data_IF_563175929001
#
_entry.id   IF_563175929001
#
_cell.length_a   1.000
_cell.length_b   1.000
_cell.length_c   1.000
_cell.angle_alpha   90.00
_cell.angle_beta   90.00
_cell.angle_gamma   90.00
#
_symmetry.space_group_name_H-M   'P 1'
#
loop_
_entity.id
_entity.type
_entity.pdbx_description
1 polymer ?
#
# COMPACT_ATOMS: atom_id res chain seq x y z
N UNK A 1 2.83 13.48 12.06
CA UNK A 1 2.81 13.13 10.26
C UNK A 1 3.67 11.95 9.97
N UNK A 2 3.80 11.76 8.87
CA UNK A 2 4.60 11.08 8.74
C UNK A 2 5.16 11.57 6.95
N UNK A 3 6.47 11.17 6.30
CA UNK A 3 6.81 11.28 5.07
C UNK A 3 7.72 9.94 4.50
N UNK A 4 6.66 9.60 3.92
CA UNK A 4 7.42 8.00 3.13
C UNK A 4 7.82 8.00 1.65
N UNK A 5 8.64 7.45 1.91
CA UNK A 5 9.03 7.46 0.32
C UNK A 5 8.37 5.90 -0.11
N UNK A 6 7.54 6.06 -1.10
CA UNK A 6 6.85 4.49 -1.48
C UNK A 6 7.40 4.44 -2.68
N UNK A 7 7.71 2.71 -3.08
CA UNK A 7 7.75 1.90 -4.36
C UNK A 7 7.62 0.94 -4.95
N UNK A 8 6.76 0.71 -6.04
CA UNK A 8 7.03 -0.75 -6.32
C UNK A 8 7.60 -1.26 -6.96
N UNK A 9 7.76 -2.63 -6.68
CA UNK A 9 8.75 -3.65 -7.61
C UNK A 9 7.54 -4.74 -8.06
N UNK A 10 7.82 -5.05 -9.23
CA UNK A 10 6.92 -5.88 -9.87
C UNK A 10 8.22 -7.10 -10.11
N UNK A 11 7.39 -8.16 -8.82
CA UNK A 11 8.06 -9.58 -8.74
C UNK A 11 7.02 -10.49 -9.29
N UNK A 12 6.11 -10.30 -10.25
CA UNK A 12 4.94 -11.17 -10.61
C UNK A 12 5.48 -12.49 -11.64
N UNK A 13 6.60 -12.06 -11.97
CA UNK A 13 7.49 -13.35 -13.27
C UNK A 13 8.10 -14.16 -12.08
N UNK A 14 8.74 -13.74 -10.87
CA UNK A 14 9.68 -14.56 -10.11
C UNK A 14 8.75 -15.06 -8.69
N UNK A 15 7.98 -14.34 -8.18
CA UNK A 15 7.36 -14.44 -6.99
C UNK A 15 5.95 -14.47 -7.10
N UNK A 16 5.33 -13.94 -8.17
CA UNK A 16 3.98 -14.70 -8.59
C UNK A 16 3.33 -13.16 -7.61
N UNK A 17 3.63 -12.29 -7.35
CA UNK A 17 3.46 -11.12 -6.56
C UNK A 17 3.61 -9.61 -7.13
N UNK A 18 2.99 -8.42 -6.62
CA UNK A 18 3.14 -7.28 -6.79
C UNK A 18 3.83 -7.28 -5.59
N UNK A 19 4.58 -6.14 -4.99
CA UNK A 19 5.48 -5.48 -4.26
C UNK A 19 5.10 -4.00 -3.83
N UNK A 20 4.67 -3.39 -3.05
CA UNK A 20 4.91 -2.13 -2.76
C UNK A 20 5.33 -2.27 -1.66
N UNK A 21 6.87 -1.39 -1.79
CA UNK A 21 7.54 -1.06 -0.65
C UNK A 21 7.81 0.39 -0.03
N UNK A 22 7.76 0.78 1.36
CA UNK A 22 7.49 1.82 2.00
C UNK A 22 8.58 2.46 3.48
N UNK A 23 9.71 2.93 3.16
CA UNK A 23 10.04 3.61 4.45
C UNK A 23 10.39 5.27 4.60
N UNK A 24 10.73 5.47 6.21
CA UNK A 24 10.75 6.56 6.19
C UNK A 24 11.97 7.55 4.81
N UNK A 25 11.28 8.85 4.82
CA UNK A 25 11.97 9.22 3.45
C UNK A 25 12.60 10.65 4.37
N UNK A 26 14.06 10.27 3.93
CA UNK A 26 14.92 11.34 5.32
C UNK A 26 15.42 12.46 3.50
N UNK A 27 15.60 13.95 3.89
CA UNK A 27 15.53 15.21 3.06
C UNK A 27 16.82 14.69 1.94
N UNK A 28 17.89 14.45 3.24
CA UNK A 28 18.87 14.16 2.21
C UNK A 28 18.96 13.18 0.80
N UNK A 29 17.81 12.16 0.85
CA UNK A 29 17.91 11.11 -0.18
C UNK A 29 16.98 12.29 -1.45
N UNK A 30 16.02 13.33 -0.86
CA UNK A 30 15.62 14.00 -2.27
C UNK A 30 15.82 15.80 -1.76
N UNK A 31 17.00 16.10 -2.08
CA UNK A 31 17.69 17.11 -2.25
C UNK A 31 16.64 18.44 -3.18
N UNK A 32 16.12 18.08 -3.95
CA UNK A 32 15.56 18.61 -4.71
C UNK A 32 13.72 18.83 -4.40
N UNK A 33 13.37 18.04 -3.35
CA UNK A 33 11.97 17.91 -3.35
C UNK A 33 11.99 18.30 -2.02
N UNK A 34 11.27 19.50 -1.72
CA UNK A 34 11.36 20.23 -0.06
C UNK A 34 9.95 19.12 0.72
N UNK A 35 10.39 18.29 2.03
CA UNK A 35 9.50 17.82 2.54
C UNK A 35 8.58 18.76 3.13
N UNK A 36 7.48 19.04 3.44
CA UNK A 36 6.20 19.88 4.65
C UNK A 36 7.67 19.93 6.29
N UNK A 37 7.72 20.76 6.71
CA UNK A 37 8.02 21.74 7.88
C UNK A 37 7.55 20.60 8.96
N UNK A 38 8.30 19.34 10.02
CA UNK A 38 7.60 18.89 11.20
C UNK A 38 6.36 19.85 11.81
N UNK A 39 5.47 19.50 12.18
CA UNK A 39 4.08 20.21 13.20
C UNK A 39 4.72 20.41 14.18
N UNK A 40 5.78 19.51 15.11
CA UNK A 40 5.91 19.93 16.08
C UNK A 40 7.18 19.31 16.12
N UNK A 41 8.07 19.80 17.07
CA UNK A 41 9.57 18.06 17.45
C UNK A 41 8.73 17.27 18.45
N UNK A 42 9.34 16.29 17.71
CA UNK A 42 8.60 14.52 18.21
C UNK A 42 7.46 14.34 17.73
N UNK A 43 6.77 14.77 16.98
CA UNK A 43 5.49 14.56 16.42
C UNK A 43 5.43 13.93 15.01
N UNK A 44 6.66 13.74 14.22
CA UNK A 44 6.80 12.95 13.61
C UNK A 44 7.20 11.63 13.48
N UNK A 45 6.08 10.96 13.33
CA UNK A 45 6.39 9.37 13.36
C UNK A 45 7.09 8.89 12.27
N UNK A 46 8.31 8.00 13.02
CA UNK A 46 9.24 7.26 12.13
C UNK A 46 8.49 6.08 11.42
N UNK A 47 8.38 5.33 9.93
CA UNK A 47 7.82 4.25 9.66
C UNK A 47 9.34 3.69 9.68
N UNK A 48 9.57 2.46 9.88
CA UNK A 48 10.62 1.85 9.61
C UNK A 48 10.72 0.73 7.94
N UNK A 49 9.54 0.19 8.16
CA UNK A 49 9.09 -0.38 7.01
C UNK A 49 7.76 -0.47 6.49
N UNK A 50 7.30 -0.52 5.02
CA UNK A 50 5.44 -0.61 5.20
C UNK A 50 5.98 -1.78 3.77
N UNK A 51 5.13 -2.82 3.73
CA UNK A 51 5.23 -3.54 2.75
C UNK A 51 3.98 -4.54 2.44
N UNK A 52 3.61 -3.87 1.09
CA UNK A 52 2.04 -4.55 0.76
C UNK A 52 2.27 -5.63 -0.61
N UNK A 53 1.73 -6.75 -0.04
CA UNK A 53 2.17 -7.55 -1.00
C UNK A 53 0.47 -8.08 -1.69
N UNK A 54 0.93 -7.70 -3.23
CA UNK A 54 -0.25 -8.14 -3.83
C UNK A 54 -0.02 -9.59 -5.03
N UNK A 55 -1.12 -10.61 -4.47
CA UNK A 55 -0.70 -12.05 -5.08
C UNK A 55 -2.17 -12.11 -5.73
N UNK A 56 -2.39 -12.42 -7.23
CA UNK A 56 -3.20 -12.30 -7.85
C UNK A 56 -3.78 -14.19 -8.09
N UNK A 57 -5.38 -14.09 -7.72
CA UNK A 57 -5.87 -15.21 -7.30
C UNK A 57 -7.12 -15.60 -8.21
N UNK A 58 -7.39 -16.68 -8.29
CA UNK A 58 -8.47 -16.99 -9.22
C UNK A 58 -8.80 -16.70 -10.46
N UNK A 59 -7.46 -16.84 -11.03
CA UNK A 59 -7.50 -16.04 -12.36
C UNK A 59 -7.44 -14.81 -12.60
N UNK A 60 -6.83 -14.15 -11.56
CA UNK A 60 -7.07 -12.66 -11.58
C UNK A 60 -8.06 -11.92 -11.45
N UNK A 61 -8.91 -12.83 -10.67
CA UNK A 61 -10.48 -12.12 -11.14
C UNK A 61 -10.20 -11.48 -8.90
N UNK A 62 -9.48 -11.97 -8.46
CA UNK A 62 -9.31 -11.75 -6.85
C UNK A 62 -7.54 -12.01 -6.32
N UNK A 63 -7.38 -10.89 -5.54
CA UNK A 63 -5.90 -10.65 -5.18
C UNK A 63 -5.88 -10.88 -3.38
N UNK A 64 -5.01 -11.65 -3.21
CA UNK A 64 -4.30 -11.52 -1.73
C UNK A 64 -3.67 -10.44 -1.45
N UNK A 65 -3.70 -10.06 -0.27
CA UNK A 65 -3.17 -9.00 -0.26
C UNK A 65 -2.55 -9.27 1.47
N UNK A 66 -1.62 -9.12 1.53
CA UNK A 66 -0.11 -8.74 2.47
C UNK A 66 0.12 -8.06 3.27
N UNK A 67 -0.19 -7.10 3.89
CA UNK A 67 0.29 -5.78 4.71
C UNK A 67 1.25 -5.91 6.23
N UNK A 68 1.98 -5.47 6.19
CA UNK A 68 2.85 -5.31 7.02
C UNK A 68 3.85 -4.09 7.19
N UNK A 69 3.74 -3.47 8.34
CA UNK A 69 4.02 -2.32 8.65
C UNK A 69 4.95 -2.27 9.83
N UNK A 70 5.98 -1.73 10.26
CA UNK A 70 6.91 -1.80 10.93
C UNK A 70 7.05 -0.07 11.34
N UNK A 71 6.67 0.39 12.77
CA UNK A 71 6.67 1.33 13.05
C UNK A 71 7.51 1.96 14.04
N UNK A 72 8.20 2.61 14.78
CA UNK A 72 8.30 2.84 16.03
C UNK A 72 7.51 3.89 16.59
N UNK A 73 7.26 3.47 17.99
CA UNK A 73 5.38 3.80 18.54
C UNK A 73 6.40 4.95 19.58
N UNK A 74 6.07 5.96 19.39
CA UNK A 74 6.35 7.19 20.22
C UNK A 74 6.21 6.33 21.75
N UNK A 75 6.94 6.88 23.23
CA UNK A 75 7.22 6.55 23.97
C UNK A 75 5.89 6.56 25.07
N UNK A 76 4.99 7.60 24.96
CA UNK A 76 3.50 7.16 25.30
C UNK A 76 2.83 6.34 24.80
N UNK A 77 2.88 5.78 23.23
CA UNK A 77 2.38 4.70 23.25
C UNK A 77 2.87 3.41 23.45
N UNK A 78 4.41 3.49 23.41
CA UNK A 78 5.23 1.85 24.18
C UNK A 78 5.00 1.70 25.46
N UNK A 79 4.33 3.22 25.70
CA UNK A 79 3.66 2.43 27.80
C UNK A 79 2.54 1.83 27.89
N UNK A 80 1.60 1.39 26.70
CA UNK A 80 0.61 0.88 26.57
C UNK A 80 0.63 -0.83 26.85
N UNK A 81 -0.13 -1.32 27.33
CA UNK A 81 -0.37 -2.62 27.40
C UNK A 81 -0.61 -3.25 25.88
N UNK A 82 0.48 -4.22 26.00
CA UNK A 82 0.42 -5.45 24.36
C UNK A 82 -0.90 -5.02 23.87
N UNK A 83 -1.87 -5.78 24.93
CA UNK A 83 -3.54 -6.03 24.35
C UNK A 83 -3.93 -4.54 23.92
N UNK A 84 -3.85 -3.96 24.00
CA UNK A 84 -4.30 -2.28 23.77
C UNK A 84 -3.70 -2.22 22.69
N UNK A 85 -2.64 -2.05 22.53
CA UNK A 85 -1.96 -2.12 21.31
C UNK A 85 -2.41 -2.75 20.05
N UNK A 86 -2.00 -3.95 19.93
CA UNK A 86 -3.01 -5.68 19.67
C UNK A 86 -4.18 -4.94 19.23
N UNK A 87 -4.94 -4.55 19.98
CA UNK A 87 -6.25 -4.14 19.51
C UNK A 87 -6.38 -3.27 18.42
N UNK A 88 -6.14 -2.06 19.24
CA UNK A 88 -5.95 -0.67 18.29
C UNK A 88 -5.69 -1.18 16.87
N UNK A 89 -3.97 -1.86 16.59
CA UNK A 89 -3.59 -2.08 15.36
C UNK A 89 -4.47 -3.01 14.60
N UNK A 90 -5.03 -3.54 15.08
CA UNK A 90 -6.10 -4.46 14.44
C UNK A 90 -7.38 -4.04 14.27
N UNK A 91 -8.02 -3.20 14.75
CA UNK A 91 -8.72 -1.97 14.10
C UNK A 91 -8.72 -1.26 13.47
N UNK A 92 -7.23 -0.46 13.10
CA UNK A 92 -6.83 0.75 11.93
C UNK A 92 -6.64 -0.76 11.07
N UNK A 93 -6.07 -2.16 10.90
CA UNK A 93 -5.55 -2.52 9.78
C UNK A 93 -7.07 -2.78 9.01
N UNK A 94 -8.30 -3.55 9.76
CA UNK A 94 -9.53 -3.81 10.05
C UNK A 94 -9.93 -2.76 8.76
N UNK A 95 -9.73 -1.47 9.28
CA UNK A 95 -10.27 0.05 8.14
C UNK A 95 -10.05 -0.14 6.92
N UNK A 96 -8.44 -0.12 7.57
CA UNK A 96 -7.75 -0.19 5.65
C UNK A 96 -8.29 -1.37 4.58
N UNK A 97 -8.37 -2.52 5.00
CA UNK A 97 -8.86 -3.41 4.32
C UNK A 97 -10.14 -3.08 3.64
N UNK A 98 -11.07 -3.01 4.63
CA UNK A 98 -12.50 -2.65 4.31
C UNK A 98 -12.53 -1.28 3.52
N UNK A 99 -11.43 -0.45 3.55
CA UNK A 99 -11.95 1.18 2.88
C UNK A 99 -11.21 0.45 1.28
N UNK A 100 -10.14 -0.40 1.01
CA UNK A 100 -9.62 -1.23 0.06
C UNK A 100 -10.74 -1.96 -0.80
N UNK A 101 -11.42 -2.99 -0.27
CA UNK A 101 -12.42 -3.36 -0.72
C UNK A 101 -13.78 -2.88 -1.08
N UNK A 102 -13.94 -1.91 -0.32
CA UNK A 102 -14.89 -0.28 -0.36
C UNK A 102 -14.69 0.52 -1.58
N UNK A 103 -13.47 1.13 -2.06
CA UNK A 103 -13.13 1.69 -3.17
C UNK A 103 -13.08 0.46 -4.49
N UNK A 104 -12.46 -0.76 -4.39
CA UNK A 104 -12.42 -1.91 -5.42
C UNK A 104 -13.81 -2.32 -5.86
N UNK A 105 -15.16 -1.97 -4.79
CA UNK A 105 -16.32 -2.10 -5.17
C UNK A 105 -16.92 -1.07 -5.79
N UNK A 106 -16.84 0.02 -5.28
CA UNK A 106 -17.19 1.07 -6.35
C UNK A 106 -16.78 1.47 -7.55
N UNK A 107 -15.11 1.15 -7.89
CA UNK A 107 -14.96 1.46 -9.10
C UNK A 107 -14.95 0.16 -9.91
N UNK A 108 -15.88 -1.10 -9.92
CA UNK A 108 -16.74 -2.00 -10.16
C UNK A 108 -17.97 -1.09 -10.89
N UNK A 109 -18.40 -0.62 -9.45
CA UNK A 109 -20.38 -0.16 -9.75
C UNK A 109 -20.25 1.20 -10.68
N UNK A 110 -19.29 1.92 -10.61
CA UNK A 110 -19.15 3.39 -11.38
C UNK A 110 -17.15 3.61 -12.48
N UNK A 111 -17.46 2.37 -13.30
CA UNK A 111 -16.31 2.88 -14.13
C UNK A 111 -15.95 3.84 -14.74
N UNK A 112 -16.85 4.72 -15.33
CA UNK A 112 -16.88 5.70 -15.37
C UNK A 112 -16.74 7.30 -15.20
N UNK A 113 -17.08 7.16 -13.63
CA UNK A 113 -17.10 8.16 -12.98
C UNK A 113 -16.42 8.25 -11.45
N UNK A 114 -16.01 7.16 -11.00
CA UNK A 114 -15.02 6.86 -9.99
C UNK A 114 -13.73 7.15 -10.51
N UNK A 115 -13.50 8.14 -9.40
CA UNK A 115 -11.57 8.77 -9.36
C UNK A 115 -10.87 7.59 -9.99
N UNK A 116 -10.75 6.82 -9.19
CA UNK A 116 -9.35 5.69 -9.16
C UNK A 116 -9.55 5.00 -10.77
N UNK A 117 -10.83 4.56 -11.22
CA UNK A 117 -11.38 3.95 -12.42
C UNK A 117 -11.26 4.94 -13.44
N UNK A 118 -11.15 6.21 -13.43
CA UNK A 118 -10.95 7.59 -14.64
C UNK A 118 -9.29 7.23 -14.64
N UNK A 119 -8.56 7.36 -13.10
CA UNK A 119 -7.27 7.30 -13.35
C UNK A 119 -6.35 6.38 -13.91
N UNK A 120 -7.23 5.30 -13.83
CA UNK A 120 -6.81 3.95 -14.47
C UNK A 120 -6.85 3.94 -15.64
N UNK A 121 -7.68 4.11 -16.30
CA UNK A 121 -8.18 4.38 -17.63
C UNK A 121 -7.11 5.58 -18.26
N UNK A 122 -7.05 6.32 -17.70
CA UNK A 122 -6.01 7.76 -18.21
C UNK A 122 -4.85 7.17 -18.47
N UNK A 123 -4.30 5.83 -17.91
CA UNK A 123 -3.09 5.68 -17.68
C UNK A 123 -2.91 4.23 -18.21
N UNK A 124 -3.44 4.08 -19.36
CA UNK A 124 -3.61 2.99 -20.04
C UNK A 124 -2.55 2.14 -20.14
N UNK A 125 -1.62 3.00 -20.75
CA UNK A 125 0.05 1.82 -21.05
C UNK A 125 0.57 1.48 -19.93
N UNK A 126 0.03 1.90 -18.74
CA UNK A 126 0.95 1.15 -17.52
C UNK A 126 -0.24 0.26 -17.02
N UNK A 127 -1.85 0.49 -17.08
CA UNK A 127 -2.57 -0.66 -16.20
C UNK A 127 -3.41 -1.57 -17.07
N UNK A 128 -3.11 -1.20 -18.33
CA UNK A 128 -3.65 -2.65 -19.76
C UNK A 128 -2.65 -2.94 -20.23
N UNK A 129 -1.87 -2.43 -20.87
CA UNK A 129 -0.37 -2.81 -21.86
C UNK A 129 0.88 -3.34 -21.08
N UNK A 130 0.53 -3.04 -19.56
CA UNK A 130 1.73 -3.22 -19.01
C UNK A 130 1.60 -4.33 -18.03
N UNK A 131 0.94 -3.99 -16.91
CA UNK A 131 0.43 -4.30 -15.91
C UNK A 131 -0.24 -5.58 -16.20
N UNK A 132 -1.57 -5.74 -16.56
CA UNK A 132 -2.99 -6.64 -16.89
C UNK A 132 -1.96 -7.93 -17.33
N UNK A 133 -1.03 -7.93 -18.09
CA UNK A 133 -0.90 -9.25 -18.87
C UNK A 133 0.31 -10.31 -18.32
N UNK A 134 1.13 -9.27 -17.53
CA UNK A 134 2.03 -9.68 -16.44
C UNK A 134 0.95 -10.22 -14.86
N UNK A 135 0.17 -9.88 -14.65
CA UNK A 135 -1.12 -10.48 -13.25
C UNK A 135 -1.67 -11.56 -14.46
N UNK A 136 -2.39 -11.41 -15.28
CA UNK A 136 -2.41 -12.66 -16.40
C UNK A 136 -1.75 -13.87 -16.15
N UNK A 137 -0.74 -13.54 -16.94
CA UNK A 137 0.25 -14.46 -16.62
C UNK A 137 0.92 -15.54 -15.11
N UNK A 138 0.84 -14.08 -14.61
CA UNK A 138 1.25 -14.75 -13.00
C UNK A 138 -0.12 -15.84 -12.43
N UNK A 139 -0.98 -15.40 -12.77
CA UNK A 139 -2.36 -16.00 -12.14
C UNK A 139 -2.14 -17.38 -12.46
N UNK A 140 -1.83 -17.58 -14.01
CA UNK A 140 -1.84 -19.03 -14.54
C UNK A 140 -0.67 -20.05 -13.87
N UNK A 141 0.50 -19.63 -13.05
CA UNK A 141 1.34 -20.11 -12.77
C UNK A 141 1.14 -20.47 -11.33
N UNK A 142 0.06 -19.70 -10.87
CA UNK A 142 0.09 -20.11 -9.52
C UNK A 142 -1.45 -20.84 -9.02
N UNK A 143 -2.41 -21.44 -10.47
CA UNK A 143 -3.58 -21.88 -9.86
C UNK A 143 -3.24 -23.18 -9.94
#
# INVERSE_FOLDING_TARGET
>A
DMVSAIYGADALASAGAFVVCGADARQADWPTTPFPPPPAPGRRQKQEALSLVLRPAAGGRRALVSLSIAVRPQPVVAALPHWVFDFVICAILGKVFKTIQEVAARMRAAPDTDRHAVAIKANRAFYQDFLAPRVAAAAKLHS
#
